data_IF_728840560250
#
_entry.id   IF_728840560250
#
_cell.length_a   1.000
_cell.length_b   1.000
_cell.length_c   1.000
_cell.angle_alpha   90.00
_cell.angle_beta   90.00
_cell.angle_gamma   90.00
#
_symmetry.space_group_name_H-M   'P 1'
#
loop_
_entity.id
_entity.type
_entity.pdbx_description
1 polymer ?
#
# COMPACT_ATOMS: atom_id res chain seq x y z
N UNK A 1 43.73 -30.65 -1.72
CA UNK A 1 41.78 -31.09 -1.53
C UNK A 1 41.53 -31.30 -0.21
N UNK A 2 40.55 -29.98 0.05
CA UNK A 2 39.61 -29.82 1.09
C UNK A 2 38.42 -29.60 0.60
N UNK A 3 37.47 -30.56 1.60
CA UNK A 3 35.89 -30.34 0.39
C UNK A 3 35.29 -30.06 1.86
N UNK A 4 34.95 -28.74 1.42
CA UNK A 4 34.20 -27.93 1.88
C UNK A 4 32.36 -28.22 2.37
N UNK A 5 31.69 -29.10 3.37
CA UNK A 5 30.61 -29.39 3.43
C UNK A 5 29.84 -28.31 3.69
N UNK A 6 29.16 -27.67 2.47
CA UNK A 6 28.05 -27.12 3.31
C UNK A 6 26.40 -27.95 3.66
N UNK A 7 26.07 -27.41 5.05
CA UNK A 7 25.01 -27.96 5.51
C UNK A 7 24.04 -26.66 4.94
N UNK A 8 23.05 -27.42 3.89
CA UNK A 8 22.06 -26.67 3.99
C UNK A 8 20.82 -27.22 4.94
N UNK A 9 20.46 -26.33 6.04
CA UNK A 9 19.60 -26.17 6.84
C UNK A 9 18.15 -26.32 6.31
N UNK A 10 18.15 -27.44 5.60
CA UNK A 10 16.48 -27.53 5.38
C UNK A 10 15.48 -27.01 6.44
N UNK A 11 14.54 -26.59 6.66
CA UNK A 11 13.64 -26.10 7.60
C UNK A 11 12.66 -26.81 7.33
N UNK A 12 12.40 -28.27 7.40
CA UNK A 12 11.21 -28.55 7.82
C UNK A 12 9.55 -27.98 8.00
N UNK A 13 8.94 -26.77 7.62
CA UNK A 13 8.02 -26.47 7.97
C UNK A 13 7.04 -27.99 8.17
N UNK A 14 6.50 -28.22 9.34
CA UNK A 14 5.80 -28.68 9.84
C UNK A 14 4.09 -27.90 9.73
N UNK A 15 3.06 -28.31 8.51
CA UNK A 15 2.05 -28.04 8.94
C UNK A 15 0.95 -28.10 9.66
N UNK A 16 1.30 -27.26 10.63
CA UNK A 16 0.52 -27.32 11.69
C UNK A 16 -0.60 -26.07 10.85
N UNK A 17 -2.34 -26.11 10.78
CA UNK A 17 -2.83 -25.09 10.18
C UNK A 17 -3.25 -24.04 11.44
N UNK A 18 -2.00 -22.88 11.72
CA UNK A 18 -1.65 -21.94 12.67
C UNK A 18 -2.87 -21.05 12.04
N UNK A 19 -3.91 -21.44 12.70
CA UNK A 19 -5.00 -20.09 12.60
C UNK A 19 -4.41 -18.94 12.75
N UNK A 20 -4.09 -18.28 11.74
CA UNK A 20 -3.24 -16.39 12.03
C UNK A 20 -4.55 -16.05 12.78
N UNK A 21 -4.07 -15.42 14.04
CA UNK A 21 -4.68 -14.68 14.83
C UNK A 21 -3.99 -13.09 15.05
N UNK A 22 -4.74 -12.48 14.79
CA UNK A 22 -4.68 -10.79 15.11
C UNK A 22 -3.29 -10.49 16.44
N UNK A 23 -2.33 -9.97 15.93
CA UNK A 23 -1.34 -9.51 17.30
C UNK A 23 -1.55 -8.02 17.39
N UNK A 24 -1.74 -7.88 18.89
CA UNK A 24 -2.10 -6.27 19.16
C UNK A 24 -0.50 -5.70 19.35
N UNK A 25 -0.10 -4.92 18.79
CA UNK A 25 1.02 -4.00 18.66
C UNK A 25 0.82 -2.59 19.60
N UNK A 26 1.73 -1.75 19.84
CA UNK A 26 2.20 -0.34 20.64
C UNK A 26 3.17 0.27 19.80
N UNK A 27 3.26 1.59 19.30
CA UNK A 27 4.21 2.28 18.60
C UNK A 27 3.86 3.57 19.39
N UNK A 28 5.55 3.83 19.85
CA UNK A 28 5.83 4.81 20.98
C UNK A 28 6.56 5.71 20.10
N UNK A 29 6.57 7.20 19.69
CA UNK A 29 7.92 8.37 19.94
C UNK A 29 7.31 9.56 20.22
N UNK A 30 8.22 10.56 19.32
CA UNK A 30 7.87 11.28 19.75
C UNK A 30 6.95 12.49 18.65
N UNK A 31 6.38 11.89 17.84
CA UNK A 31 5.42 12.30 16.93
C UNK A 31 4.05 11.65 17.05
N UNK A 32 4.20 9.95 17.25
CA UNK A 32 3.01 8.87 17.53
C UNK A 32 2.79 8.62 18.68
N UNK A 33 1.32 8.16 19.29
CA UNK A 33 1.70 6.90 19.84
C UNK A 33 0.23 6.42 19.60
N UNK A 34 0.28 5.38 19.74
CA UNK A 34 -0.94 4.54 19.31
C UNK A 34 -0.73 2.89 19.23
N UNK A 35 -1.71 2.38 19.74
CA UNK A 35 -1.85 1.46 19.76
C UNK A 35 -3.08 0.48 18.77
N UNK A 36 -2.71 -0.44 18.14
CA UNK A 36 -2.94 -1.24 16.78
C UNK A 36 -2.79 -2.58 16.55
N UNK A 37 -3.77 -3.33 16.00
CA UNK A 37 -3.62 -4.43 15.77
C UNK A 37 -2.90 -5.14 14.39
N UNK A 38 -2.38 -6.34 13.77
CA UNK A 38 -1.94 -6.70 12.50
C UNK A 38 -2.41 -8.26 12.67
N UNK A 39 -2.69 -8.52 10.99
CA UNK A 39 -2.64 -10.14 10.63
C UNK A 39 -2.17 -10.58 9.13
N UNK A 40 -1.10 -10.73 9.24
CA UNK A 40 -0.24 -11.04 7.95
C UNK A 40 0.23 -10.05 7.66
N UNK A 41 1.00 -8.77 8.32
CA UNK A 41 1.66 -7.94 8.30
C UNK A 41 0.74 -6.88 7.71
N UNK A 42 -0.58 -6.82 7.65
CA UNK A 42 -1.92 -6.06 7.42
C UNK A 42 -2.49 -5.72 8.55
N UNK A 43 -2.83 -4.67 8.53
CA UNK A 43 -3.23 -3.54 9.31
C UNK A 43 -4.81 -4.56 9.89
N UNK A 44 -5.67 -4.91 11.11
CA UNK A 44 -6.55 -6.12 11.05
C UNK A 44 -6.93 -5.80 12.56
N UNK A 45 -8.02 -5.64 12.96
CA UNK A 45 -8.80 -4.94 14.11
C UNK A 45 -8.43 -3.90 14.74
N UNK A 46 -8.88 -3.62 16.56
CA UNK A 46 -8.63 -2.35 16.66
C UNK A 46 -7.28 -1.43 16.72
N UNK A 47 -7.58 0.37 16.54
CA UNK A 47 -7.04 1.36 16.17
C UNK A 47 -7.05 2.26 17.10
N UNK A 48 -6.58 3.10 17.70
CA UNK A 48 -6.48 3.49 18.81
C UNK A 48 -5.19 4.92 18.94
N UNK A 49 -5.32 6.05 18.54
CA UNK A 49 -4.17 6.89 18.84
C UNK A 49 -4.64 7.52 20.20
N UNK A 50 -3.48 8.29 20.31
CA UNK A 50 -3.31 9.91 21.73
C UNK A 50 -2.54 10.84 21.12
N UNK A 51 -2.86 11.92 21.53
CA UNK A 51 -1.94 13.11 21.65
C UNK A 51 -1.28 13.10 23.03
N UNK A 52 -0.25 14.09 22.51
CA UNK A 52 0.85 14.16 23.37
C UNK A 52 0.65 14.23 24.98
N UNK A 53 -0.65 15.05 25.07
CA UNK A 53 -1.11 15.10 26.44
C UNK A 53 -2.07 14.16 27.14
N UNK A 54 -1.66 13.02 26.40
CA UNK A 54 -2.32 11.47 26.95
C UNK A 54 -4.10 11.39 26.44
N UNK A 55 -4.39 12.63 25.99
CA UNK A 55 -6.12 12.41 25.54
C UNK A 55 -5.97 11.26 24.10
N UNK A 56 -6.98 10.96 23.75
CA UNK A 56 -7.20 10.17 23.16
C UNK A 56 -7.61 11.05 21.78
N UNK A 57 -6.79 10.84 20.98
CA UNK A 57 -7.08 11.68 19.53
C UNK A 57 -7.62 10.70 18.24
N UNK A 58 -7.43 9.64 18.22
CA UNK A 58 -8.45 8.65 17.09
C UNK A 58 -8.71 7.32 17.89
N UNK A 59 -9.74 6.53 17.00
CA UNK A 59 -10.27 5.12 17.40
C UNK A 59 -11.17 4.56 16.59
N UNK A 60 -10.72 3.48 16.11
CA UNK A 60 -11.64 2.90 14.71
C UNK A 60 -11.57 1.40 14.64
N UNK A 61 -11.55 0.64 13.45
CA UNK A 61 -11.41 -0.75 13.41
C UNK A 61 -10.64 -0.40 11.64
N UNK A 62 -9.73 -1.50 11.32
CA UNK A 62 -9.48 -1.85 9.95
C UNK A 62 -9.88 -3.43 10.15
N UNK A 63 -9.53 -4.01 8.81
CA UNK A 63 -10.10 -5.15 8.26
C UNK A 63 -8.97 -5.01 7.13
N UNK A 64 -8.09 -5.87 7.10
CA UNK A 64 -6.89 -6.07 6.35
C UNK A 64 -6.87 -4.83 5.29
N UNK A 65 -6.26 -4.07 5.87
CA UNK A 65 -5.43 -2.74 5.33
C UNK A 65 -6.77 -1.54 5.09
N UNK A 66 -8.40 -1.96 5.28
CA UNK A 66 -9.18 -1.39 4.82
C UNK A 66 -10.16 -0.99 6.27
N UNK A 67 -10.03 0.35 6.34
CA UNK A 67 -11.27 1.13 7.54
C UNK A 67 -12.62 0.33 7.20
N UNK A 68 -13.25 -0.24 8.83
CA UNK A 68 -14.49 -0.58 8.70
C UNK A 68 -14.81 0.09 9.85
N UNK A 69 -16.22 0.32 9.84
CA UNK A 69 -17.34 0.69 11.13
C UNK A 69 -17.25 1.93 11.57
N UNK A 70 -17.14 2.37 12.55
CA UNK A 70 -16.99 3.96 12.82
C UNK A 70 -15.71 4.31 13.38
N UNK A 71 -15.11 5.37 12.93
CA UNK A 71 -13.53 6.40 12.80
C UNK A 71 -14.30 7.23 14.04
N UNK A 72 -13.81 7.88 14.86
CA UNK A 72 -13.99 8.85 15.60
C UNK A 72 -12.57 9.31 15.90
N UNK A 73 -12.52 10.84 15.85
CA UNK A 73 -11.41 11.38 15.96
C UNK A 73 -11.51 12.87 17.06
N UNK A 74 -10.92 13.28 17.87
CA UNK A 74 -10.94 14.06 18.63
C UNK A 74 -9.43 15.13 18.95
N UNK A 75 -10.23 16.19 18.96
CA UNK A 75 -8.86 17.28 19.21
C UNK A 75 -8.14 17.40 20.59
N UNK A 76 -7.22 18.04 20.59
CA UNK A 76 -5.95 17.60 21.97
C UNK A 76 -6.53 18.33 23.03
N UNK A 77 -8.50 18.87 23.11
CA UNK A 77 -8.86 19.03 24.21
C UNK A 77 -9.58 18.28 24.97
N UNK A 78 -10.30 17.24 24.23
CA UNK A 78 -10.87 16.02 23.98
C UNK A 78 -12.76 15.93 23.49
N UNK A 79 -12.62 17.18 22.34
CA UNK A 79 -13.64 17.56 22.39
C UNK A 79 -13.77 16.50 20.61
N UNK A 80 -14.95 15.85 20.61
CA UNK A 80 -15.57 14.92 19.19
C UNK A 80 -14.98 16.04 17.81
N UNK A 81 -14.29 15.77 17.22
CA UNK A 81 -14.07 16.67 15.99
C UNK A 81 -14.73 15.84 14.94
N UNK A 82 -14.70 14.77 14.66
CA UNK A 82 -15.00 13.99 13.29
C UNK A 82 -15.45 12.83 13.20
N UNK A 83 -16.83 12.19 13.17
CA UNK A 83 -17.26 10.87 13.33
C UNK A 83 -17.67 10.25 11.63
N UNK A 84 -17.26 9.13 11.33
CA UNK A 84 -17.53 8.76 10.09
C UNK A 84 -17.82 7.03 10.41
N UNK A 85 -18.91 6.78 9.98
CA UNK A 85 -18.50 5.37 9.31
C UNK A 85 -18.86 4.59 8.14
N UNK A 86 -17.35 4.43 7.87
CA UNK A 86 -16.64 3.09 7.11
C UNK A 86 -17.34 2.12 6.26
N UNK A 87 -17.24 1.77 5.00
CA UNK A 87 -17.91 0.99 4.49
C UNK A 87 -16.33 -0.36 4.04
N UNK A 88 -16.21 0.63 3.09
CA UNK A 88 -14.38 0.56 2.47
C UNK A 88 -13.30 1.61 2.31
N UNK A 89 -12.41 1.31 2.29
CA UNK A 89 -11.75 2.59 2.26
C UNK A 89 -11.72 4.12 1.42
N UNK A 90 -12.83 3.85 0.30
CA UNK A 90 -13.65 4.93 -0.42
C UNK A 90 -14.94 5.14 0.09
N UNK A 91 -15.57 4.40 0.42
CA UNK A 91 -16.69 5.07 1.17
C UNK A 91 -17.23 4.98 2.63
N UNK A 92 -18.14 5.98 2.81
CA UNK A 92 -18.05 6.54 4.38
C UNK A 92 -19.45 7.12 4.47
N UNK A 93 -19.83 7.03 5.50
CA UNK A 93 -21.10 7.99 6.01
C UNK A 93 -20.52 9.17 7.00
N UNK A 94 -20.55 10.48 6.65
CA UNK A 94 -20.29 11.48 8.05
C UNK A 94 -21.35 11.42 8.64
N UNK A 95 -21.28 11.02 10.56
CA UNK A 95 -21.70 11.06 11.80
C UNK A 95 -21.77 12.36 11.84
N UNK A 96 -20.41 12.86 12.65
CA UNK A 96 -20.20 14.22 13.09
C UNK A 96 -18.95 14.82 11.83
N UNK A 97 -19.04 15.96 11.35
CA UNK A 97 -20.51 16.86 11.44
C UNK A 97 -21.59 16.22 10.61
N UNK A 98 -22.86 16.57 11.33
CA UNK A 98 -24.04 16.09 10.50
C UNK A 98 -24.16 17.02 9.35
N UNK A 99 -24.20 15.99 8.03
CA UNK A 99 -24.63 16.88 6.74
C UNK A 99 -26.15 17.23 7.00
N UNK A 100 -25.94 18.50 6.76
CA UNK A 100 -27.39 18.99 6.17
C UNK A 100 -28.05 18.53 5.34
N UNK A 101 -29.61 18.41 5.47
CA UNK A 101 -30.43 18.12 4.34
C UNK A 101 -30.64 18.85 3.31
N UNK A 102 -30.27 20.06 3.29
CA UNK A 102 -30.63 20.92 1.96
C UNK A 102 -29.81 20.43 0.96
N UNK A 103 -31.09 20.33 -0.09
CA UNK A 103 -30.91 20.48 -1.39
C UNK A 103 -29.28 20.98 -2.06
N UNK A 104 -29.43 22.25 -1.79
CA UNK A 104 -28.63 23.14 -2.10
C UNK A 104 -27.25 22.79 -1.70
N UNK A 105 -27.19 22.25 -0.55
CA UNK A 105 -25.86 22.24 -0.01
C UNK A 105 -25.45 20.31 -0.48
N UNK A 106 -26.54 19.57 -0.48
CA UNK A 106 -26.41 18.30 -1.36
C UNK A 106 -25.81 18.35 -2.32
N UNK A 107 -25.86 19.10 -3.21
CA UNK A 107 -25.06 19.44 -4.43
C UNK A 107 -23.45 19.33 -4.32
N UNK A 108 -23.18 20.13 -3.07
CA UNK A 108 -21.64 20.51 -2.46
C UNK A 108 -21.00 19.01 -1.51
N UNK A 109 -21.79 18.12 -1.79
CA UNK A 109 -21.91 16.87 -0.89
C UNK A 109 -21.40 15.85 -1.42
N UNK A 110 -21.55 15.86 -2.40
CA UNK A 110 -21.32 14.72 -3.78
C UNK A 110 -19.56 14.60 -3.33
N UNK A 111 -18.92 13.30 -3.33
CA UNK A 111 -18.89 12.43 -4.70
C UNK A 111 -18.74 10.83 -4.03
N UNK A 112 -19.67 10.21 -4.28
CA UNK A 112 -19.78 8.87 -4.21
C UNK A 112 -18.76 8.17 -5.52
N UNK A 113 -17.50 7.88 -5.07
CA UNK A 113 -16.43 7.52 -6.19
C UNK A 113 -16.91 5.88 -5.10
N UNK A 114 -17.73 5.31 -5.96
CA UNK A 114 -18.16 3.77 -5.56
C UNK A 114 -17.08 3.41 -6.70
N UNK A 115 -16.40 2.36 -6.27
CA UNK A 115 -15.48 1.16 -7.31
C UNK A 115 -16.60 0.24 -7.77
N UNK A 116 -16.61 0.71 -9.28
CA UNK A 116 -17.30 -0.29 -9.80
C UNK A 116 -16.47 -1.18 -11.28
N UNK A 117 -16.60 -2.43 -11.16
CA UNK A 117 -15.84 -2.77 -12.33
C UNK A 117 -16.35 -2.33 -13.56
N UNK A 118 -15.07 -2.48 -14.33
CA UNK A 118 -15.28 -1.75 -15.82
C UNK A 118 -15.53 -2.83 -16.95
N UNK A 119 -15.90 -3.00 -18.36
CA UNK A 119 -16.10 -3.67 -19.19
C UNK A 119 -14.60 -4.82 -18.95
N UNK A 120 -13.63 -4.38 -18.59
CA UNK A 120 -12.48 -5.32 -18.75
C UNK A 120 -11.82 -5.95 -17.49
N UNK A 121 -13.19 -6.28 -16.42
CA UNK A 121 -13.01 -6.33 -14.92
C UNK A 121 -12.02 -6.09 -13.34
N UNK A 122 -12.24 -4.99 -14.10
CA UNK A 122 -11.00 -4.08 -12.94
C UNK A 122 -11.99 -2.75 -12.30
N UNK A 123 -11.40 -2.57 -11.63
CA UNK A 123 -11.75 -1.04 -10.86
C UNK A 123 -10.82 0.16 -11.30
N UNK A 124 -11.42 0.87 -12.12
CA UNK A 124 -10.97 2.36 -12.49
C UNK A 124 -10.45 3.50 -11.57
N UNK A 125 -9.66 3.85 -11.21
CA UNK A 125 -9.19 4.64 -9.95
C UNK A 125 -10.13 5.95 -10.16
N UNK A 126 -10.46 6.75 -9.24
CA UNK A 126 -10.74 7.91 -9.04
C UNK A 126 -9.88 9.06 -10.02
N UNK A 127 -10.07 9.80 -10.96
CA UNK A 127 -9.97 10.42 -11.66
C UNK A 127 -9.45 11.91 -10.08
N UNK A 128 -8.09 12.50 -10.05
CA UNK A 128 -8.15 13.31 -9.27
C UNK A 128 -7.39 14.64 -9.76
N UNK A 129 -8.19 15.55 -9.87
CA UNK A 129 -8.07 17.39 -9.89
C UNK A 129 -6.74 17.54 -8.68
N UNK A 130 -5.83 17.57 -9.59
CA UNK A 130 -4.50 18.34 -8.71
C UNK A 130 -4.88 19.38 -8.14
N UNK A 131 -5.81 20.39 -8.27
CA UNK A 131 -6.45 21.40 -7.90
C UNK A 131 -7.64 20.86 -6.05
N UNK A 132 -7.79 19.89 -6.15
CA UNK A 132 -7.91 19.38 -5.14
C UNK A 132 -7.36 18.10 -4.48
N UNK A 133 -6.17 18.05 -4.67
CA UNK A 133 -5.00 17.14 -3.85
C UNK A 133 -4.11 17.90 -3.19
N UNK A 134 -4.94 18.48 -1.65
CA UNK A 134 -4.29 19.28 -0.40
C UNK A 134 -3.44 18.69 0.16
N UNK A 135 -2.34 17.49 0.00
CA UNK A 135 -1.65 16.58 0.70
C UNK A 135 -1.41 15.31 -0.54
N UNK A 136 -0.06 15.14 -0.17
CA UNK A 136 0.81 14.08 -0.98
C UNK A 136 2.34 13.73 -0.45
N UNK A 137 2.26 12.77 -0.13
CA UNK A 137 3.79 11.97 -0.06
C UNK A 137 3.66 10.90 -0.76
N UNK A 138 5.45 10.76 -1.01
CA UNK A 138 5.65 9.12 -1.87
C UNK A 138 6.35 8.61 -1.05
N UNK A 139 5.96 7.34 -1.03
CA UNK A 139 6.89 6.11 -0.49
C UNK A 139 7.39 5.08 -1.62
N UNK A 140 8.46 4.51 -1.72
CA UNK A 140 9.30 3.56 -2.38
C UNK A 140 8.60 2.20 -0.93
N UNK A 141 8.02 1.59 -1.81
CA UNK A 141 7.49 0.10 -0.60
C UNK A 141 8.25 -1.45 -0.80
N UNK A 142 8.16 -2.25 -0.55
CA UNK A 142 8.93 -3.68 -0.72
C UNK A 142 7.82 -4.76 -0.30
N UNK A 143 7.38 -5.31 -1.19
CA UNK A 143 6.03 -6.05 -1.58
C UNK A 143 7.32 -7.52 -1.20
N UNK A 144 7.33 -8.05 -0.50
CA UNK A 144 8.31 -9.51 -0.02
C UNK A 144 6.80 -10.65 -0.38
N UNK A 145 7.92 -12.12 -0.97
CA UNK A 145 7.18 -13.27 -1.13
C UNK A 145 6.42 -14.21 -0.06
N UNK A 146 6.63 -13.58 1.42
CA UNK A 146 6.24 -14.38 2.47
C UNK A 146 5.25 -14.42 3.03
N UNK A 147 4.61 -12.40 2.84
CA UNK A 147 3.40 -12.44 3.82
C UNK A 147 2.11 -12.35 2.44
N UNK A 148 2.63 -12.63 0.79
CA UNK A 148 1.98 -12.01 -0.36
C UNK A 148 1.95 -13.48 -1.30
N UNK A 149 2.19 -14.50 -1.00
CA UNK A 149 2.67 -15.86 -1.84
C UNK A 149 1.64 -15.64 -3.14
N UNK A 150 0.49 -15.28 -3.03
CA UNK A 150 0.10 -15.00 -4.56
C UNK A 150 0.54 -14.28 -5.29
N UNK A 151 1.02 -13.11 -5.07
CA UNK A 151 1.66 -11.92 -6.02
C UNK A 151 2.65 -12.65 -6.40
N UNK A 152 3.28 -13.79 -6.16
CA UNK A 152 4.40 -14.06 -6.90
C UNK A 152 4.21 -15.55 -7.41
N UNK A 153 3.22 -15.90 -8.13
CA UNK A 153 2.70 -16.93 -8.37
C UNK A 153 3.80 -17.00 -9.58
N UNK A 154 4.10 -17.98 -10.77
CA UNK A 154 4.59 -18.17 -12.03
C UNK A 154 3.88 -17.37 -13.28
N UNK A 155 2.41 -17.68 -13.15
CA UNK A 155 1.64 -16.60 -13.73
C UNK A 155 1.94 -15.11 -13.94
N UNK A 156 2.56 -14.75 -12.80
CA UNK A 156 2.67 -13.28 -12.77
C UNK A 156 3.87 -13.19 -13.40
N UNK A 157 4.95 -14.14 -12.84
CA UNK A 157 6.68 -13.39 -13.75
C UNK A 157 6.15 -13.90 -15.01
N UNK A 158 5.27 -15.04 -15.72
CA UNK A 158 5.30 -15.28 -16.67
C UNK A 158 4.50 -13.96 -17.77
N UNK A 159 3.61 -13.36 -17.23
CA UNK A 159 3.20 -12.20 -17.36
C UNK A 159 4.40 -11.27 -18.21
N UNK A 160 5.02 -10.49 -17.08
CA UNK A 160 5.79 -9.58 -17.14
C UNK A 160 7.13 -10.10 -17.82
N UNK A 161 7.31 -11.42 -18.35
CA UNK A 161 8.44 -11.80 -19.40
C UNK A 161 7.37 -11.91 -20.58
N UNK A 162 6.47 -12.21 -21.14
CA UNK A 162 6.15 -12.51 -22.06
C UNK A 162 5.36 -10.95 -22.74
N UNK A 163 5.24 -9.38 -21.80
CA UNK A 163 4.95 -8.68 -22.15
C UNK A 163 6.04 -7.52 -21.97
N UNK A 164 7.21 -8.20 -21.97
CA UNK A 164 8.44 -7.20 -21.79
C UNK A 164 8.79 -6.43 -22.94
N UNK A 165 8.47 -6.44 -24.26
CA UNK A 165 8.63 -5.67 -25.51
C UNK A 165 7.14 -5.47 -26.36
N UNK A 166 6.56 -4.97 -25.22
CA UNK A 166 4.98 -4.38 -25.28
C UNK A 166 5.34 -3.66 -25.20
N UNK A 167 4.44 -2.18 -26.36
CA UNK A 167 4.06 -0.84 -26.10
C UNK A 167 3.09 -0.46 -24.64
N UNK A 168 2.14 -1.94 -24.39
CA UNK A 168 1.70 -1.49 -23.26
C UNK A 168 2.44 -1.57 -21.95
N UNK A 169 3.44 -2.09 -21.88
CA UNK A 169 4.62 -2.80 -20.94
C UNK A 169 5.55 -1.85 -20.62
N UNK A 170 5.99 -0.46 -21.14
CA UNK A 170 6.96 0.32 -21.03
C UNK A 170 7.51 0.51 -19.92
N UNK A 171 8.84 0.27 -19.69
CA UNK A 171 9.64 0.09 -18.50
C UNK A 171 9.93 1.62 -18.30
N UNK A 172 9.47 2.25 -17.28
CA UNK A 172 9.70 3.79 -17.04
C UNK A 172 11.00 4.33 -15.80
N UNK A 173 11.87 5.39 -16.43
CA UNK A 173 12.77 5.74 -15.45
C UNK A 173 11.86 6.33 -14.51
N UNK A 174 11.82 6.41 -12.98
CA UNK A 174 11.27 6.59 -12.06
C UNK A 174 11.91 8.17 -12.15
N UNK A 175 13.07 8.78 -12.11
CA UNK A 175 13.29 10.03 -12.46
C UNK A 175 13.09 10.90 -13.51
N UNK A 176 13.20 10.09 -14.91
CA UNK A 176 12.57 10.52 -16.21
C UNK A 176 11.39 9.71 -16.97
N UNK A 177 10.56 10.27 -16.27
CA UNK A 177 8.98 9.30 -16.36
C UNK A 177 8.90 9.68 -18.10
N UNK A 178 10.08 9.92 -19.53
CA UNK A 178 9.40 10.64 -20.59
C UNK A 178 10.08 9.49 -21.44
N UNK A 179 11.33 9.19 -20.74
CA UNK A 179 12.02 8.24 -21.26
C UNK A 179 11.93 6.35 -20.49
N UNK A 180 11.37 5.57 -21.36
CA UNK A 180 11.36 4.03 -21.79
C UNK A 180 12.58 3.61 -21.83
N UNK A 181 12.74 2.87 -20.99
CA UNK A 181 14.07 1.97 -21.43
C UNK A 181 13.27 0.70 -22.15
N UNK A 182 14.48 -0.26 -22.44
CA UNK A 182 14.16 -1.87 -22.77
C UNK A 182 14.42 -2.36 -21.66
N UNK A 183 13.17 -3.49 -21.54
CA UNK A 183 13.74 -4.41 -19.92
C UNK A 183 14.45 -5.53 -20.79
N UNK A 184 15.82 -5.27 -20.48
CA UNK A 184 17.23 -5.74 -20.59
C UNK A 184 16.96 -7.01 -19.84
N UNK A 185 16.31 -8.47 -20.08
CA UNK A 185 16.75 -10.04 -19.65
C UNK A 185 17.96 -10.47 -20.75
N UNK A 186 18.86 -10.69 -19.77
CA UNK A 186 19.53 -11.67 -20.99
C UNK A 186 19.56 -13.48 -20.77
N UNK A 187 18.92 -13.75 -20.07
CA UNK A 187 18.17 -15.05 -19.72
C UNK A 187 16.66 -15.34 -19.24
N UNK A 188 15.99 -16.16 -20.00
CA UNK A 188 14.15 -16.36 -19.43
C UNK A 188 14.44 -17.70 -19.33
N UNK A 189 15.41 -18.44 -18.94
CA UNK A 189 15.05 -19.83 -18.41
C UNK A 189 15.16 -20.28 -16.76
N UNK A 190 15.78 -19.75 -16.24
CA UNK A 190 15.72 -19.70 -14.73
C UNK A 190 15.63 -18.52 -13.72
N UNK A 191 14.76 -17.43 -14.17
CA UNK A 191 14.64 -16.45 -13.14
C UNK A 191 13.12 -16.81 -12.45
N UNK A 192 13.88 -16.06 -11.07
CA UNK A 192 12.77 -16.31 -9.78
C UNK A 192 12.47 -15.08 -9.46
N UNK A 193 11.33 -14.36 -9.02
CA UNK A 193 10.49 -13.59 -8.65
C UNK A 193 10.56 -13.49 -7.31
N UNK A 194 11.58 -12.37 -6.78
CA UNK A 194 12.06 -12.69 -5.22
C UNK A 194 11.34 -11.28 -4.22
N UNK A 195 11.13 -10.22 -4.72
CA UNK A 195 10.61 -9.10 -4.32
C UNK A 195 9.94 -8.22 -5.19
N UNK A 196 8.90 -7.44 -4.90
CA UNK A 196 8.64 -5.99 -5.55
C UNK A 196 8.70 -5.37 -4.98
N UNK A 197 9.86 -3.92 -5.97
CA UNK A 197 9.71 -2.24 -5.68
C UNK A 197 8.36 -1.69 -5.67
N UNK A 198 7.96 -0.84 -5.36
CA UNK A 198 6.76 0.00 -5.87
C UNK A 198 6.79 1.44 -5.22
N UNK A 199 6.17 1.89 -6.38
CA UNK A 199 6.05 3.14 -5.46
C UNK A 199 4.23 3.71 -4.88
N UNK A 200 4.31 4.12 -3.48
CA UNK A 200 3.32 4.37 -3.28
C UNK A 200 2.68 5.77 -2.69
N UNK A 201 1.60 6.38 -3.39
CA UNK A 201 1.78 8.14 -3.22
C UNK A 201 0.25 8.05 -2.12
N UNK A 202 0.15 8.40 -1.02
CA UNK A 202 -0.63 8.99 -0.38
C UNK A 202 -1.14 10.63 -0.66
N UNK A 203 -2.44 10.60 -1.30
CA UNK A 203 -3.15 12.10 -1.43
C UNK A 203 -4.28 12.09 -0.92
N UNK A 204 -4.28 12.96 -0.34
CA UNK A 204 -5.52 13.94 0.65
C UNK A 204 -6.34 14.26 -0.12
N UNK A 205 -7.34 13.71 -0.77
CA UNK A 205 -8.55 14.44 -1.77
C UNK A 205 -9.61 15.15 -1.06
N UNK A 206 -9.75 16.53 -1.43
CA UNK A 206 -10.20 17.36 -0.94
C UNK A 206 -11.92 16.91 -1.04
N UNK A 207 -12.16 16.81 -2.41
CA UNK A 207 -13.66 16.23 -3.41
C UNK A 207 -14.09 15.18 -2.45
N UNK A 208 -13.25 14.17 -2.23
CA UNK A 208 -13.54 13.43 -1.32
C UNK A 208 -13.48 12.79 0.17
N UNK A 209 -12.99 13.75 0.72
CA UNK A 209 -12.67 14.06 1.73
C UNK A 209 -11.79 12.78 2.45
N UNK A 210 -10.96 12.09 1.69
CA UNK A 210 -10.09 11.05 2.33
C UNK A 210 -8.85 10.89 2.23
N UNK A 211 -7.86 10.53 2.43
CA UNK A 211 -6.31 9.83 1.87
C UNK A 211 -6.76 8.49 1.30
N UNK A 212 -6.44 8.86 -0.13
CA UNK A 212 -5.92 7.47 -0.44
C UNK A 212 -4.76 7.35 -0.63
N UNK A 213 -4.38 5.93 -0.44
CA UNK A 213 -2.88 5.54 -1.09
C UNK A 213 -2.88 4.29 -2.34
N UNK A 214 -2.18 5.22 -3.24
CA UNK A 214 -2.06 4.52 -4.54
C UNK A 214 -1.20 4.11 -5.02
N UNK A 215 -0.65 2.54 -5.54
CA UNK A 215 0.39 2.25 -6.03
C UNK A 215 0.44 2.87 -7.87
N UNK A 216 1.83 3.47 -7.66
CA UNK A 216 1.86 4.25 -9.19
C UNK A 216 2.09 3.77 -9.91
N UNK A 217 3.78 2.78 -9.46
CA UNK A 217 4.25 2.03 -10.29
C UNK A 217 4.97 0.57 -9.38
N UNK A 218 5.16 -0.36 -10.27
CA UNK A 218 5.76 -1.41 -9.70
C UNK A 218 7.22 -2.25 -10.81
N UNK A 219 7.75 -2.48 -9.47
CA UNK A 219 9.00 -3.00 -10.54
C UNK A 219 9.24 -4.58 -9.85
N UNK A 220 9.40 -5.59 -10.69
CA UNK A 220 9.15 -6.78 -10.65
C UNK A 220 10.77 -7.31 -10.41
N UNK A 221 11.32 -7.62 -8.85
CA UNK A 221 13.01 -7.79 -8.64
C UNK A 221 13.16 -9.56 -8.99
N UNK A 222 13.85 -9.35 -9.91
CA UNK A 222 13.88 -10.75 -10.89
C UNK A 222 15.64 -11.40 -10.22
N UNK A 223 15.87 -12.74 -9.93
CA UNK A 223 17.20 -12.85 -9.94
C UNK A 223 17.29 -14.12 -10.55
N UNK A 224 18.05 -14.18 -11.81
CA UNK A 224 18.40 -15.34 -12.77
C UNK A 224 19.54 -16.44 -11.64
N UNK A 225 18.93 -17.28 -11.75
CA UNK A 225 19.46 -18.24 -10.70
C UNK A 225 20.50 -18.88 -11.58
N UNK A 226 20.90 -18.81 -12.94
CA UNK A 226 22.31 -19.37 -13.35
C UNK A 226 23.56 -18.16 -12.96
N UNK A 227 23.36 -17.09 -13.63
CA UNK A 227 24.21 -15.94 -13.53
C UNK A 227 24.11 -15.48 -12.51
N UNK A 228 23.54 -15.26 -11.64
CA UNK A 228 22.96 -14.69 -9.72
C UNK A 228 23.04 -13.71 -10.53
N UNK A 229 22.67 -12.90 -11.89
CA UNK A 229 22.15 -11.47 -11.82
C UNK A 229 21.09 -11.20 -11.34
N UNK A 230 20.98 -10.03 -10.44
CA UNK A 230 19.97 -9.03 -10.16
C UNK A 230 19.36 -8.37 -10.89
N UNK A 231 18.14 -8.14 -11.57
CA UNK A 231 16.91 -7.42 -12.40
C UNK A 231 16.16 -6.38 -11.75
N UNK A 232 16.52 -5.57 -10.65
CA UNK A 232 15.99 -4.71 -9.83
C UNK A 232 15.60 -3.36 -10.69
N UNK A 233 15.58 -2.89 -11.63
CA UNK A 233 15.36 -1.29 -11.98
C UNK A 233 14.47 -1.60 -13.62
N UNK A 234 13.20 -2.36 -12.88
CA UNK A 234 12.22 -2.20 -14.38
C UNK A 234 11.05 -1.71 -13.70
N UNK A 235 10.20 -0.72 -14.04
CA UNK A 235 9.24 0.16 -13.19
C UNK A 235 8.24 0.52 -14.28
N UNK A 236 7.04 0.02 -13.83
CA UNK A 236 6.14 -0.40 -14.75
C UNK A 236 4.64 0.72 -14.38
N UNK A 237 3.91 1.61 -14.92
CA UNK A 237 3.22 1.90 -14.16
C UNK A 237 1.62 1.26 -14.31
N UNK A 238 1.32 0.70 -12.79
CA UNK A 238 0.50 -0.10 -12.25
C UNK A 238 -1.07 -0.31 -13.11
N UNK A 239 -1.22 1.12 -13.50
CA UNK A 239 -2.11 1.60 -14.19
C UNK A 239 -2.12 0.58 -15.44
N UNK A 240 -1.25 0.73 -16.14
CA UNK A 240 -0.80 0.22 -17.94
C UNK A 240 -1.18 -1.33 -17.45
N UNK A 241 -0.29 -1.33 -16.49
CA UNK A 241 -0.33 -3.43 -16.93
C UNK A 241 -1.95 -3.66 -16.26
N UNK A 242 -2.16 -2.66 -15.40
CA UNK A 242 -3.60 -3.28 -14.97
C UNK A 242 -4.71 -4.54 -15.54
N UNK A 243 -5.62 -3.99 -16.97
CA UNK A 243 -6.15 -4.56 -17.94
C UNK A 243 -5.28 -6.20 -17.66
N UNK A 244 -4.11 -6.08 -17.88
CA UNK A 244 -3.41 -7.98 -18.00
C UNK A 244 -3.60 -8.46 -16.82
N UNK A 245 -3.12 -7.71 -15.63
CA UNK A 245 -3.25 -8.47 -13.94
C UNK A 245 -4.97 -8.73 -13.90
N UNK A 246 -5.74 -8.27 -14.78
CA UNK A 246 -7.14 -8.57 -14.04
C UNK A 246 -7.64 -9.96 -15.04
N UNK A 247 -6.74 -10.27 -15.50
CA UNK A 247 -6.81 -11.39 -16.28
C UNK A 247 -6.57 -12.49 -15.40
N UNK A 248 -6.20 -12.16 -14.66
CA UNK A 248 -5.14 -13.59 -13.62
C UNK A 248 -5.94 -13.60 -12.27
N UNK A 249 -7.19 -14.66 -12.52
CA UNK A 249 -7.96 -14.60 -11.22
C UNK A 249 -7.44 -15.71 -10.16
N UNK A 250 -7.91 -15.15 -8.91
CA UNK A 250 -7.97 -15.44 -7.52
C UNK A 250 -9.02 -15.79 -7.09
N UNK A 251 -8.78 -17.15 -6.53
CA UNK A 251 -10.06 -18.16 -6.24
C UNK A 251 -9.67 -18.24 -4.61
N UNK A 252 -10.78 -18.61 -3.67
CA UNK A 252 -10.95 -18.73 -2.00
C UNK A 252 -10.31 -17.67 -1.58
N UNK A 253 -10.46 -16.02 -2.05
CA UNK A 253 -10.06 -14.64 -1.25
C UNK A 253 -11.20 -14.45 -0.36
N UNK A 254 -10.88 -13.68 0.69
CA UNK A 254 -11.66 -13.56 1.60
C UNK A 254 -12.97 -13.18 1.13
N UNK A 255 -14.18 -13.51 1.24
CA UNK A 255 -15.16 -13.21 1.02
C UNK A 255 -15.33 -11.48 1.50
N UNK A 256 -14.97 -11.13 2.35
CA UNK A 256 -15.75 -9.79 2.73
C UNK A 256 -15.47 -8.29 2.08
N UNK A 257 -14.50 -9.13 1.11
CA UNK A 257 -13.47 -7.76 0.38
C UNK A 257 -14.00 -8.43 -1.42
N UNK A 258 -14.12 -7.86 -2.15
CA UNK A 258 -14.77 -8.10 -3.34
C UNK A 258 -12.82 -8.34 -4.55
N UNK A 259 -12.86 -9.48 -3.96
CA UNK A 259 -11.22 -9.99 -4.61
C UNK A 259 -11.11 -10.82 -6.11
N UNK A 260 -11.39 -10.85 -7.16
CA UNK A 260 -11.76 -11.69 -8.00
C UNK A 260 -10.34 -11.79 -9.04
N UNK A 261 -9.53 -10.83 -9.41
CA UNK A 261 -8.29 -11.16 -9.88
C UNK A 261 -7.03 -10.81 -8.77
N UNK A 262 -5.87 -10.23 -10.01
CA UNK A 262 -4.79 -10.34 -8.98
C UNK A 262 -4.64 -8.51 -9.27
N UNK A 263 -5.12 -8.09 -10.08
CA UNK A 263 -6.00 -6.27 -9.94
C UNK A 263 -6.45 -5.74 -8.90
N UNK A 264 -7.25 -6.44 -8.14
CA UNK A 264 -8.45 -6.00 -7.14
C UNK A 264 -7.02 -6.45 -5.79
N UNK A 265 -5.83 -6.75 -5.84
CA UNK A 265 -5.26 -6.85 -4.87
C UNK A 265 -4.80 -5.72 -4.03
N UNK A 266 -4.38 -5.48 -5.50
CA UNK A 266 -3.74 -3.76 -5.34
C UNK A 266 -4.68 -2.74 -5.14
N UNK A 267 -5.63 -3.13 -5.33
CA UNK A 267 -7.02 -2.21 -5.76
C UNK A 267 -7.10 -1.86 -4.00
N UNK A 268 -7.41 -3.07 -3.41
CA UNK A 268 -8.37 -3.12 -2.11
C UNK A 268 -7.20 -3.18 -0.88
N UNK A 269 -5.69 -2.94 -1.54
CA UNK A 269 -4.80 -3.02 -0.63
C UNK A 269 -4.62 -4.70 0.02
N UNK A 270 -5.14 -5.73 -0.78
CA UNK A 270 -5.20 -7.11 -0.17
C UNK A 270 -3.59 -7.96 0.07
N UNK A 271 -2.35 -6.87 0.13
CA UNK A 271 -0.89 -7.14 0.38
C UNK A 271 -0.74 -6.18 1.80
N UNK A 272 0.61 -7.17 2.17
CA UNK A 272 1.34 -6.20 3.21
C UNK A 272 2.73 -5.90 2.24
N UNK A 273 3.14 -4.80 2.98
CA UNK A 273 4.45 -3.89 2.35
C UNK A 273 5.32 -2.86 3.46
N UNK A 274 6.54 -2.91 2.96
CA UNK A 274 7.49 -2.53 3.85
C UNK A 274 7.52 -0.99 3.40
N UNK A 275 6.83 0.02 3.62
CA UNK A 275 7.08 1.27 3.71
C UNK A 275 8.62 2.17 3.97
N UNK A 276 9.30 2.25 2.60
CA UNK A 276 10.43 2.56 2.97
C UNK A 276 10.73 3.90 3.33
N UNK A 277 11.02 4.81 4.05
CA UNK A 277 11.02 6.51 4.02
C UNK A 277 11.54 7.14 2.73
N UNK A 278 10.83 8.16 1.99
CA UNK A 278 10.80 9.39 1.21
C UNK A 278 12.14 9.48 -0.03
N UNK A 279 11.41 9.59 -1.07
CA UNK A 279 12.10 10.30 -1.98
C UNK A 279 11.98 11.53 -1.54
N UNK A 280 13.17 12.30 -1.16
CA UNK A 280 13.34 13.69 -1.26
C UNK A 280 13.43 13.95 -2.32
N UNK A 281 12.45 14.95 -3.20
CA UNK A 281 12.41 16.02 -4.59
C UNK A 281 12.91 17.02 -4.16
N UNK A 282 13.51 17.35 -3.38
CA UNK A 282 14.32 18.90 -3.09
C UNK A 282 15.49 18.43 -2.39
N UNK A 283 16.44 18.41 -3.68
CA UNK A 283 17.65 18.59 -3.96
C UNK A 283 17.91 17.47 -4.20
N UNK A 284 18.28 16.65 -5.54
CA UNK A 284 19.12 15.65 -6.40
C UNK A 284 19.96 14.60 -5.93
N UNK A 285 20.18 13.93 -4.08
CA UNK A 285 20.26 12.69 -3.65
C UNK A 285 19.14 12.00 -3.32
N UNK A 286 18.56 11.46 -4.38
CA UNK A 286 18.15 9.95 -4.45
C UNK A 286 19.90 9.34 -4.38
N UNK A 287 19.71 8.01 -3.18
CA UNK A 287 19.77 6.95 -3.44
C UNK A 287 18.96 5.87 -3.43
N UNK A 288 19.57 5.12 -4.52
CA UNK A 288 18.29 4.12 -4.91
C UNK A 288 18.52 2.69 -3.93
N UNK A 289 17.44 1.99 -3.60
CA UNK A 289 17.92 1.00 -2.26
C UNK A 289 18.75 0.38 -2.68
N UNK A 290 20.01 0.16 -2.12
CA UNK A 290 20.78 -1.05 -1.93
C UNK A 290 20.66 -2.35 -2.51
N UNK A 291 20.88 -2.79 -3.98
CA UNK A 291 20.38 -3.64 -4.54
C UNK A 291 20.57 -5.12 -3.61
N UNK A 292 21.68 -5.00 -2.66
CA UNK A 292 22.14 -6.11 -2.11
C UNK A 292 21.36 -6.48 -0.68
N UNK A 293 20.01 -5.66 -0.17
CA UNK A 293 18.97 -5.83 0.60
C UNK A 293 18.32 -6.92 -0.29
N UNK A 294 17.95 -7.09 -1.36
CA UNK A 294 17.12 -8.57 -1.77
C UNK A 294 17.38 -9.78 -1.34
N UNK A 295 18.97 -9.68 -1.48
CA UNK A 295 19.90 -11.19 -1.17
C UNK A 295 20.70 -10.95 0.16
N UNK A 296 20.30 -9.98 1.25
CA UNK A 296 20.96 -10.26 2.70
C UNK A 296 19.89 -9.89 3.36
N UNK A 297 19.31 -11.06 4.17
CA UNK A 297 18.29 -10.98 5.01
C UNK A 297 18.92 -9.94 6.36
N UNK A 298 19.60 -9.63 6.60
CA UNK A 298 20.03 -8.48 7.87
C UNK A 298 19.98 -7.69 7.27
N UNK A 299 20.40 -7.19 6.18
CA UNK A 299 19.69 -5.66 5.46
C UNK A 299 18.39 -5.68 5.08
N UNK A 300 17.49 -6.40 4.90
CA UNK A 300 16.08 -6.58 5.00
C UNK A 300 15.62 -6.30 6.13
N UNK A 301 16.13 -6.58 7.04
CA UNK A 301 15.33 -7.17 8.56
C UNK A 301 15.86 -5.69 9.37
N UNK A 302 17.15 -4.86 8.81
CA UNK A 302 17.44 -3.08 9.60
C UNK A 302 16.31 -2.32 8.79
N UNK A 303 16.03 -2.53 7.15
CA UNK A 303 15.46 -1.73 6.75
C UNK A 303 13.93 -1.87 7.11
N UNK A 304 13.34 -2.86 7.24
CA UNK A 304 12.07 -2.74 8.06
C UNK A 304 11.60 -2.06 9.21
N UNK A 305 12.81 -2.11 10.08
CA UNK A 305 12.63 -1.63 11.51
C UNK A 305 11.74 -0.28 11.64
N UNK A 306 12.29 0.53 10.64
CA UNK A 306 11.11 1.95 10.10
C UNK A 306 10.54 1.61 10.00
N UNK A 307 9.59 1.09 8.47
CA UNK A 307 8.53 1.10 8.03
C UNK A 307 7.07 1.39 8.15
N UNK A 308 7.33 0.73 9.31
CA UNK A 308 5.77 0.93 10.24
C UNK A 308 5.49 2.24 10.59
N UNK A 309 6.64 2.86 10.88
CA UNK A 309 6.11 4.19 11.31
C UNK A 309 5.25 5.02 10.34
N UNK A 310 5.66 4.82 9.13
CA UNK A 310 5.46 5.47 7.55
C UNK A 310 3.81 5.28 7.65
N UNK A 311 3.54 4.30 7.57
CA UNK A 311 2.17 3.99 7.02
C UNK A 311 1.44 4.72 8.72
N UNK A 312 1.54 3.84 9.73
CA UNK A 312 0.90 5.17 11.10
C UNK A 312 1.14 6.68 10.93
N UNK A 313 2.15 7.63 10.41
CA UNK A 313 2.16 8.84 9.91
C UNK A 313 1.20 9.47 9.25
N UNK A 314 0.47 8.04 8.18
CA UNK A 314 0.15 8.79 6.89
C UNK A 314 -1.50 8.67 7.44
N UNK A 315 -1.75 7.96 8.45
CA UNK A 315 -2.80 7.52 9.21
C UNK A 315 -3.10 8.91 10.03
N UNK A 316 -2.11 9.29 10.75
CA UNK A 316 -2.39 10.33 11.56
C UNK A 316 -2.51 12.12 11.35
N UNK A 317 -1.61 11.73 9.88
CA UNK A 317 -1.85 12.96 9.00
C UNK A 317 -3.26 13.08 8.39
N UNK A 318 -4.37 11.87 8.24
CA UNK A 318 -5.05 11.94 7.69
C UNK A 318 -6.03 13.02 9.02
N UNK A 319 -5.60 11.93 10.08
CA UNK A 319 -6.81 12.62 11.29
C UNK A 319 -6.76 14.30 11.61
N UNK A 320 -5.34 14.34 11.50
CA UNK A 320 -4.98 15.65 11.75
C UNK A 320 -5.72 17.19 10.73
N UNK A 321 -6.05 16.52 9.62
CA UNK A 321 -6.93 17.09 8.29
C UNK A 321 -8.01 16.67 8.78
N UNK A 322 -8.77 15.66 9.02
CA UNK A 322 -10.07 16.00 9.85
C UNK A 322 -10.35 16.36 11.01
N UNK A 323 -9.65 16.95 11.91
CA UNK A 323 -9.51 18.22 12.80
C UNK A 323 -9.50 19.52 12.51
N UNK A 324 -8.49 19.66 11.26
CA UNK A 324 -8.72 21.00 10.50
C UNK A 324 -9.68 21.08 10.21
N UNK A 325 -10.54 20.47 9.28
CA UNK A 325 -11.78 20.81 8.57
C UNK A 325 -12.65 21.18 9.28
N UNK A 326 -12.34 20.46 10.52
CA UNK A 326 -14.05 20.83 11.51
C UNK A 326 -13.84 21.74 12.22
N UNK A 327 -12.44 22.60 12.09
CA UNK A 327 -11.83 24.01 12.84
C UNK A 327 -12.94 25.21 12.09
N UNK A 328 -12.40 25.10 10.99
CA UNK A 328 -12.82 26.10 10.02
C UNK A 328 -14.36 26.35 9.60
N UNK A 329 -15.30 25.42 10.14
CA UNK A 329 -16.49 25.22 10.45
C UNK A 329 -17.49 25.95 11.16
N UNK A 330 -16.68 26.65 12.53
CA UNK A 330 -17.38 26.67 13.66
C UNK A 330 -17.41 28.44 14.14
N UNK A 331 -16.41 28.93 12.55
CA UNK A 331 -16.62 30.25 12.59
C UNK A 331 -17.49 30.67 11.91
#
# INVERSE_FOLDING_TARGET
>A
MTKFYFSIAIFLFLYGNIIAQSSPKNFKDNSINCSYNTLDGKLHGKYISWHKNGQKKSEGQFYKNNRIGTWKVWDNKGNLRCSRKYKNNFEYTSIIPKKTKDASIKLLNKYPYIPERNKDAYFDLFELEETKAIYSKKYISIILPQDNPILFSKSILELFVANRDSDDFKNYNIFDRFQAKKFEINSLKDLKLIAYKTTKEYVYDLERQIMEARVICISPILLDTITNTLYDDNWFYLENITPFLAKLPVENFDKKIDVQNISDIFFWKQYSDLEIKNLIYQNEDYKDLDSSVFTDPNKLAELSKDCEKNTLTEIENEHSLWIEFTKNRQK
#
